data_IF_017118914249
#
_entry.id   IF_017118914249
#
_cell.length_a   1.000
_cell.length_b   1.000
_cell.length_c   1.000
_cell.angle_alpha   90.00
_cell.angle_beta   90.00
_cell.angle_gamma   90.00
#
_symmetry.space_group_name_H-M   'P 1'
#
loop_
_entity.id
_entity.type
_entity.pdbx_description
1 polymer ?
#
# COMPACT_ATOMS: atom_id res chain seq x y z
N UNK A 1 135.45 12.03 49.43
CA UNK A 1 134.65 11.65 49.59
C UNK A 1 134.42 10.39 51.03
N UNK A 2 134.73 10.62 51.95
CA UNK A 2 134.38 9.40 53.46
C UNK A 2 132.81 9.00 52.90
N UNK A 3 132.88 7.74 53.23
CA UNK A 3 131.86 6.63 53.23
C UNK A 3 130.87 7.19 53.61
N UNK A 4 130.52 8.18 55.14
CA UNK A 4 129.65 8.69 55.34
C UNK A 4 129.14 9.74 55.09
N UNK A 5 130.09 10.29 54.03
CA UNK A 5 129.39 11.46 53.25
C UNK A 5 128.57 11.17 51.71
N UNK A 6 128.32 9.86 51.53
CA UNK A 6 127.87 8.88 50.06
C UNK A 6 126.87 8.57 51.28
N UNK A 7 126.43 7.84 51.91
CA UNK A 7 125.61 7.73 52.91
C UNK A 7 124.62 8.83 52.95
N UNK A 8 125.14 9.86 53.62
CA UNK A 8 124.73 11.11 54.16
C UNK A 8 123.35 11.14 52.25
N UNK A 9 124.04 11.29 51.16
CA UNK A 9 123.64 11.59 50.60
C UNK A 9 122.09 10.81 49.69
N UNK A 10 123.01 9.25 49.97
CA UNK A 10 121.70 8.20 49.54
C UNK A 10 120.79 8.34 50.73
N UNK A 11 120.44 8.77 51.84
CA UNK A 11 119.72 9.17 52.80
C UNK A 11 118.67 10.31 52.56
N UNK A 12 119.17 11.21 51.31
CA UNK A 12 118.55 12.89 51.36
C UNK A 12 117.66 12.52 50.15
N UNK A 13 118.42 11.42 49.04
CA UNK A 13 117.78 11.24 47.62
C UNK A 13 116.74 10.01 48.55
N UNK A 14 116.77 9.37 49.25
CA UNK A 14 115.82 8.15 50.00
C UNK A 14 114.67 9.18 50.83
N UNK A 15 114.71 10.03 50.84
CA UNK A 15 114.08 11.01 51.65
C UNK A 15 112.51 11.84 50.39
N UNK A 16 113.97 11.76 49.67
CA UNK A 16 113.37 12.95 48.01
C UNK A 16 112.50 12.69 47.49
N UNK A 17 112.56 10.79 47.49
CA UNK A 17 111.75 9.74 46.73
C UNK A 17 110.91 9.56 47.49
N UNK A 18 110.46 9.21 49.34
CA UNK A 18 109.40 9.52 50.09
C UNK A 18 108.77 10.67 49.83
N UNK A 19 109.24 11.43 49.81
CA UNK A 19 108.87 12.56 49.67
C UNK A 19 107.80 12.76 48.43
N UNK A 20 108.71 12.47 47.56
CA UNK A 20 107.81 12.53 46.02
C UNK A 20 106.62 10.89 45.97
N UNK A 21 106.80 9.99 46.57
CA UNK A 21 105.73 9.55 47.01
C UNK A 21 104.30 9.26 47.38
N UNK A 22 104.93 10.09 48.58
CA UNK A 22 103.20 10.98 49.15
C UNK A 22 102.61 11.76 48.74
N UNK A 23 103.39 13.33 47.91
CA UNK A 23 102.55 13.62 47.30
C UNK A 23 101.58 13.00 45.93
N UNK A 24 102.68 11.97 45.46
CA UNK A 24 102.15 11.14 44.78
C UNK A 24 100.83 10.35 45.10
N UNK A 25 100.64 9.99 46.07
CA UNK A 25 99.73 9.14 46.69
C UNK A 25 98.72 9.68 47.58
N UNK A 26 98.46 11.26 47.92
CA UNK A 26 97.70 12.11 48.42
C UNK A 26 97.42 12.38 46.75
N UNK A 27 98.06 12.59 45.75
CA UNK A 27 97.18 13.09 44.60
C UNK A 27 96.36 12.17 44.04
N UNK A 28 97.10 10.71 44.05
CA UNK A 28 96.13 9.10 43.64
C UNK A 28 94.60 9.27 44.51
N UNK A 29 94.83 9.53 45.79
CA UNK A 29 94.20 9.73 46.98
C UNK A 29 92.52 10.14 46.51
N UNK A 30 93.18 11.33 46.15
CA UNK A 30 91.86 12.82 45.83
C UNK A 30 91.21 12.46 44.28
N UNK A 31 92.13 11.82 43.21
CA UNK A 31 91.37 11.14 42.28
C UNK A 31 90.52 10.46 42.54
N UNK A 32 91.01 9.27 42.70
CA UNK A 32 89.90 7.96 43.01
C UNK A 32 88.92 8.13 44.25
N UNK A 33 88.91 9.42 45.19
CA UNK A 33 87.22 9.84 45.63
C UNK A 33 86.49 10.95 44.69
N UNK A 34 87.45 11.69 43.81
CA UNK A 34 86.63 12.11 42.22
C UNK A 34 85.97 10.56 41.45
N UNK A 35 86.56 9.80 41.62
CA UNK A 35 86.40 8.89 40.50
C UNK A 35 85.28 7.78 41.21
N UNK A 36 84.94 7.91 42.67
CA UNK A 36 83.80 7.86 43.09
C UNK A 36 82.74 8.30 43.29
N UNK A 37 82.88 9.87 43.24
CA UNK A 37 81.54 10.53 42.86
C UNK A 37 81.15 10.42 42.03
N UNK A 38 82.30 10.60 40.87
CA UNK A 38 81.53 10.82 39.24
C UNK A 38 80.70 9.00 38.96
N UNK A 39 81.36 8.64 39.55
CA UNK A 39 80.87 7.02 39.29
C UNK A 39 79.70 6.37 39.93
N UNK A 40 79.23 7.58 41.25
CA UNK A 40 78.06 7.49 41.57
C UNK A 40 77.11 8.18 40.88
N UNK A 41 77.60 9.27 40.58
CA UNK A 41 76.23 10.45 39.71
C UNK A 41 75.90 9.35 38.62
N UNK A 42 77.22 8.68 37.55
CA UNK A 42 76.67 7.81 36.67
C UNK A 42 75.55 7.07 37.00
N UNK A 43 76.07 6.40 38.12
CA UNK A 43 74.68 4.86 38.44
C UNK A 43 73.65 5.46 38.87
N UNK A 44 73.16 6.88 39.43
CA UNK A 44 72.01 7.34 39.62
C UNK A 44 71.60 7.59 38.37
N UNK A 45 72.32 8.33 37.03
CA UNK A 45 71.66 8.99 35.96
C UNK A 45 71.39 8.06 35.19
N UNK A 46 71.92 6.54 35.61
CA UNK A 46 72.03 5.59 34.44
C UNK A 46 70.26 4.92 35.26
N UNK A 47 69.90 4.86 36.76
CA UNK A 47 68.64 4.34 37.21
C UNK A 47 67.74 5.21 36.75
N UNK A 48 68.30 6.17 36.13
CA UNK A 48 66.92 7.18 36.23
C UNK A 48 66.47 7.02 34.59
N UNK A 49 67.68 6.84 33.57
CA UNK A 49 67.33 6.69 33.21
C UNK A 49 66.42 5.59 32.63
N UNK A 50 67.03 4.29 32.91
CA UNK A 50 66.27 3.08 33.07
C UNK A 50 64.56 3.13 33.10
N UNK A 51 64.64 3.66 34.11
CA UNK A 51 63.38 4.72 34.73
C UNK A 51 62.46 4.71 33.71
N UNK A 52 63.11 5.67 32.77
CA UNK A 52 62.42 6.54 32.07
C UNK A 52 62.18 5.48 30.73
N UNK A 53 63.30 4.89 30.39
CA UNK A 53 62.76 3.74 29.01
C UNK A 53 61.79 2.77 29.43
N UNK A 54 61.66 2.21 30.78
CA UNK A 54 60.92 1.24 30.90
C UNK A 54 59.49 1.86 31.29
N UNK A 55 59.07 2.93 31.58
CA UNK A 55 58.05 4.30 31.30
C UNK A 55 57.71 4.22 29.99
N UNK A 56 58.57 4.74 29.18
CA UNK A 56 58.44 4.78 27.66
C UNK A 56 58.20 3.36 27.05
N UNK A 57 58.15 2.42 27.11
CA UNK A 57 58.53 0.90 26.57
C UNK A 57 56.87 0.58 27.28
N UNK A 58 56.52 0.93 28.66
CA UNK A 58 55.21 0.50 28.73
C UNK A 58 53.98 1.21 27.82
N UNK A 59 54.21 3.06 27.88
CA UNK A 59 53.72 3.79 27.08
C UNK A 59 53.50 3.47 25.74
N UNK A 60 54.32 3.12 25.20
CA UNK A 60 54.40 2.79 23.60
C UNK A 60 53.74 1.24 23.63
N UNK A 61 53.83 0.11 24.20
CA UNK A 61 53.08 -0.61 23.69
C UNK A 61 51.18 -0.72 24.13
N UNK A 62 50.96 -0.02 24.88
CA UNK A 62 49.80 0.59 25.61
C UNK A 62 49.18 1.50 24.08
N UNK A 63 50.13 2.63 23.73
CA UNK A 63 49.70 3.36 22.17
C UNK A 63 49.35 2.14 20.79
N UNK A 64 50.42 0.92 21.04
CA UNK A 64 50.40 0.14 19.81
C UNK A 64 49.14 -0.91 19.57
N UNK A 65 48.84 -1.03 21.25
CA UNK A 65 47.35 -1.97 21.35
C UNK A 65 45.92 -1.03 21.08
N UNK A 66 45.63 0.69 21.43
CA UNK A 66 45.26 1.22 21.69
C UNK A 66 44.63 1.57 19.78
N UNK A 67 45.90 2.15 18.98
CA UNK A 67 46.01 2.15 17.36
C UNK A 67 45.41 0.85 16.25
N UNK A 68 46.13 -0.63 17.28
CA UNK A 68 45.37 -1.33 16.48
C UNK A 68 43.77 -1.92 16.90
N UNK A 69 43.35 -1.59 18.39
CA UNK A 69 41.81 -1.09 17.99
C UNK A 69 41.45 -0.27 17.73
N UNK A 70 41.81 0.74 17.16
CA UNK A 70 40.83 1.57 16.48
C UNK A 70 41.45 1.46 15.08
N UNK A 71 41.93 0.52 14.77
CA UNK A 71 42.37 0.60 12.89
C UNK A 71 41.17 -0.78 12.73
N UNK A 72 41.34 -1.53 13.79
CA UNK A 72 39.88 -2.54 13.52
C UNK A 72 38.35 -2.05 13.44
N UNK A 73 38.05 -1.60 13.97
CA UNK A 73 37.30 -0.23 14.73
C UNK A 73 36.74 0.67 13.35
N UNK A 74 37.75 1.02 12.53
CA UNK A 74 38.04 1.77 11.78
C UNK A 74 37.45 0.79 10.41
N UNK A 75 37.83 -0.42 10.20
CA UNK A 75 37.86 -1.32 8.97
C UNK A 75 35.86 -1.64 9.29
N UNK A 76 35.67 -2.29 10.50
CA UNK A 76 34.44 -2.88 10.86
C UNK A 76 33.31 -1.51 10.32
N UNK A 77 33.57 -0.23 10.69
CA UNK A 77 32.78 1.00 10.09
C UNK A 77 32.79 0.83 8.83
N UNK A 78 34.08 0.63 8.07
CA UNK A 78 33.99 0.92 6.68
C UNK A 78 33.46 -0.14 5.83
N UNK A 79 32.52 -1.29 6.83
CA UNK A 79 32.28 -2.23 6.34
C UNK A 79 30.69 -2.21 6.32
N UNK A 80 30.50 -1.88 7.29
CA UNK A 80 29.32 -1.20 7.76
C UNK A 80 28.42 0.29 6.87
N UNK A 81 29.05 1.04 6.67
CA UNK A 81 28.90 2.63 5.79
C UNK A 81 28.73 1.93 4.70
N UNK A 82 30.02 0.83 4.12
CA UNK A 82 29.47 0.38 2.94
C UNK A 82 28.18 -0.53 2.44
N UNK A 83 28.27 -1.12 3.64
CA UNK A 83 26.83 -1.75 3.06
C UNK A 83 25.46 -1.34 3.57
N UNK A 84 25.77 0.00 4.13
CA UNK A 84 24.03 0.69 4.35
C UNK A 84 23.59 1.62 3.08
N UNK A 85 25.06 2.06 2.43
CA UNK A 85 25.70 2.33 1.03
C UNK A 85 24.49 1.85 -0.04
N UNK A 86 25.13 0.33 -0.30
CA UNK A 86 24.20 -0.73 -0.57
C UNK A 86 22.83 -0.39 -1.24
N UNK A 87 22.50 -0.69 0.28
CA UNK A 87 20.81 -1.04 0.94
C UNK A 87 20.13 0.57 0.50
N UNK A 88 20.59 1.38 0.86
CA UNK A 88 19.95 2.46 0.85
C UNK A 88 19.98 2.94 -1.15
N UNK A 89 21.08 2.62 -1.49
CA UNK A 89 20.65 2.79 -2.88
C UNK A 89 19.73 1.42 -3.61
N UNK A 90 19.48 0.40 -3.04
CA UNK A 90 18.60 -0.69 -3.53
C UNK A 90 16.92 -0.66 -3.09
N UNK A 91 17.17 0.25 -1.74
CA UNK A 91 16.02 0.69 -1.62
C UNK A 91 15.43 2.51 -2.59
N UNK A 92 15.91 3.10 -2.90
CA UNK A 92 16.11 4.21 -3.80
C UNK A 92 15.38 3.84 -5.07
N UNK A 93 16.51 2.64 -5.80
CA UNK A 93 15.62 1.65 -6.90
C UNK A 93 14.22 1.23 -6.80
N UNK A 94 14.02 0.46 -5.60
CA UNK A 94 12.81 0.30 -5.42
C UNK A 94 12.00 0.96 -5.30
N UNK A 95 11.96 1.85 -4.83
CA UNK A 95 10.89 3.15 -4.37
C UNK A 95 11.06 3.81 -5.91
N UNK A 96 11.76 4.34 -6.59
CA UNK A 96 11.62 4.71 -7.85
C UNK A 96 10.93 3.68 -8.82
N UNK A 97 11.31 2.34 -8.86
CA UNK A 97 10.37 1.52 -9.76
C UNK A 97 8.75 1.74 -9.44
N UNK A 98 8.38 1.47 -7.95
CA UNK A 98 7.30 1.55 -7.28
C UNK A 98 6.31 3.33 -7.70
N UNK A 99 7.35 3.88 -7.71
CA UNK A 99 6.40 5.33 -8.01
C UNK A 99 5.91 5.51 -10.01
N UNK A 100 7.11 4.37 -10.15
CA UNK A 100 6.78 4.78 -12.01
C UNK A 100 5.52 3.44 -12.24
N UNK A 101 5.88 2.45 -11.24
CA UNK A 101 4.45 1.30 -11.55
C UNK A 101 2.99 2.32 -10.78
N UNK A 102 3.33 3.01 -10.11
CA UNK A 102 1.81 3.72 -9.62
C UNK A 102 1.51 5.31 -10.39
N UNK A 103 2.30 5.28 -10.83
CA UNK A 103 2.00 6.30 -12.12
C UNK A 103 1.39 6.13 -13.43
N UNK A 104 1.68 4.53 -13.85
CA UNK A 104 1.57 3.60 -14.90
C UNK A 104 -0.38 3.60 -14.49
N UNK A 105 -0.04 3.03 -13.43
CA UNK A 105 -1.42 2.28 -13.19
C UNK A 105 -2.62 3.92 -13.06
N UNK A 106 -2.01 4.78 -12.38
CA UNK A 106 -2.54 6.42 -12.20
C UNK A 106 -3.10 6.57 -13.66
N UNK A 107 -2.10 6.57 -14.30
CA UNK A 107 -2.46 7.17 -15.81
C UNK A 107 -3.71 6.44 -16.74
N UNK A 108 -3.26 5.09 -16.56
CA UNK A 108 -4.46 4.10 -17.18
C UNK A 108 -6.02 4.03 -16.68
N UNK A 109 -5.90 4.12 -14.86
CA UNK A 109 -7.02 4.41 -14.41
C UNK A 109 -7.63 5.43 -14.77
N UNK A 110 -7.43 6.66 -15.20
CA UNK A 110 -7.74 7.83 -15.65
C UNK A 110 -8.08 7.86 -17.00
N UNK A 111 -7.84 6.93 -17.72
CA UNK A 111 -7.94 6.99 -19.17
C UNK A 111 -9.37 6.53 -19.25
N UNK A 112 -9.56 5.15 -18.14
CA UNK A 112 -10.72 4.39 -18.08
C UNK A 112 -11.91 5.28 -17.66
N UNK A 113 -11.44 6.42 -16.28
CA UNK A 113 -12.47 7.20 -16.01
C UNK A 113 -12.86 8.07 -16.58
N UNK A 114 -12.11 8.75 -17.74
CA UNK A 114 -12.32 9.50 -19.63
C UNK A 114 -13.38 8.31 -19.87
N UNK A 115 -12.54 7.55 -20.28
CA UNK A 115 -13.88 6.75 -21.31
C UNK A 115 -15.59 6.33 -20.82
N UNK A 116 -15.06 5.58 -19.48
CA UNK A 116 -16.28 5.74 -19.01
C UNK A 116 -17.40 7.08 -19.06
N UNK A 117 -16.79 8.26 -18.60
CA UNK A 117 -17.45 9.51 -18.46
C UNK A 117 -18.35 9.84 -20.30
N UNK A 118 -16.95 9.47 -20.87
CA UNK A 118 -17.59 9.86 -22.70
C UNK A 118 -18.81 8.78 -22.87
N UNK A 119 -18.84 7.71 -22.47
CA UNK A 119 -19.59 6.79 -22.75
C UNK A 119 -21.10 7.45 -22.19
N UNK A 120 -20.87 7.41 -20.78
CA UNK A 120 -21.93 8.02 -19.83
C UNK A 120 -22.67 9.41 -20.28
N UNK A 121 -22.13 10.06 -21.45
CA UNK A 121 -21.95 10.88 -21.83
C UNK A 121 -22.99 10.79 -22.81
N UNK A 122 -23.25 9.44 -23.86
CA UNK A 122 -23.18 9.10 -25.19
C UNK A 122 -24.43 8.48 -24.21
N UNK A 123 -24.83 7.74 -23.83
CA UNK A 123 -25.98 7.31 -22.86
C UNK A 123 -26.74 8.43 -22.88
N UNK A 124 -26.73 8.80 -22.16
CA UNK A 124 -27.10 9.96 -21.32
C UNK A 124 -28.28 10.91 -23.11
N UNK A 125 -27.08 10.76 -24.10
CA UNK A 125 -27.61 11.42 -25.34
C UNK A 125 -28.83 10.82 -25.87
N UNK A 126 -28.60 9.37 -25.97
CA UNK A 126 -29.38 8.67 -26.18
C UNK A 126 -30.56 8.11 -25.47
N UNK A 127 -30.49 8.44 -24.47
CA UNK A 127 -31.46 8.12 -23.40
C UNK A 127 -32.62 9.76 -23.74
N UNK A 128 -31.82 10.79 -23.91
CA UNK A 128 -32.53 11.75 -24.03
C UNK A 128 -33.30 11.63 -25.56
N UNK A 129 -32.77 11.50 -26.76
CA UNK A 129 -33.46 11.35 -28.08
C UNK A 129 -34.31 9.84 -27.95
N UNK A 130 -34.09 9.12 -27.41
CA UNK A 130 -35.44 8.30 -27.22
C UNK A 130 -36.05 8.21 -26.92
N UNK A 131 -36.29 9.79 -25.32
CA UNK A 131 -37.10 9.86 -24.63
C UNK A 131 -38.28 11.47 -25.65
N UNK A 132 -37.09 11.68 -26.50
CA UNK A 132 -38.28 12.77 -27.51
C UNK A 132 -38.96 12.03 -28.47
N UNK A 133 -37.92 10.87 -28.89
CA UNK A 133 -39.00 10.17 -29.94
C UNK A 133 -39.97 9.30 -29.24
N UNK A 134 -39.67 8.82 -28.17
CA UNK A 134 -41.55 8.35 -27.64
C UNK A 134 -42.28 9.77 -26.98
N UNK A 135 -41.52 11.05 -26.79
CA UNK A 135 -43.23 12.04 -26.66
C UNK A 135 -43.43 12.37 -27.96
N UNK A 136 -42.71 12.64 -28.77
CA UNK A 136 -43.14 13.03 -30.42
C UNK A 136 -44.32 11.68 -30.83
N UNK A 137 -44.01 10.25 -30.78
CA UNK A 137 -44.55 9.00 -30.79
C UNK A 137 -46.59 9.26 -29.74
N UNK A 138 -45.80 9.60 -28.92
CA UNK A 138 -47.01 9.61 -27.95
C UNK A 138 -48.05 10.63 -28.52
N UNK A 139 -47.62 12.17 -28.84
CA UNK A 139 -47.90 13.39 -29.89
C UNK A 139 -49.11 12.81 -30.31
N UNK A 140 -48.76 11.82 -31.74
CA UNK A 140 -49.01 11.50 -33.17
C UNK A 140 -49.69 9.98 -32.91
N UNK A 141 -49.81 9.09 -31.72
CA UNK A 141 -50.60 8.85 -31.13
C UNK A 141 -51.95 9.13 -30.37
N UNK A 142 -52.78 9.78 -31.07
CA UNK A 142 -54.02 10.09 -30.04
C UNK A 142 -54.83 9.11 -29.56
N UNK A 143 -54.76 9.02 -28.10
CA UNK A 143 -55.37 7.44 -27.14
C UNK A 143 -56.69 7.23 -27.86
N UNK A 144 -57.50 8.22 -28.65
CA UNK A 144 -58.53 8.24 -29.41
C UNK A 144 -58.06 6.99 -30.29
N UNK A 145 -57.27 7.25 -31.03
CA UNK A 145 -57.12 6.28 -32.50
C UNK A 145 -56.43 4.97 -32.16
N UNK A 146 -55.97 4.93 -30.86
CA UNK A 146 -55.40 3.80 -30.24
C UNK A 146 -57.03 3.11 -29.87
N UNK A 147 -57.68 4.05 -29.14
CA UNK A 147 -59.47 3.04 -28.57
C UNK A 147 -59.91 2.96 -29.78
N UNK A 148 -59.84 3.73 -30.93
CA UNK A 148 -60.68 3.34 -32.04
C UNK A 148 -60.35 1.96 -32.39
N UNK A 149 -58.94 2.23 -33.05
CA UNK A 149 -58.37 1.18 -33.70
C UNK A 149 -58.60 -0.66 -32.47
N UNK A 150 -58.55 -0.32 -31.41
CA UNK A 150 -59.07 -1.41 -30.58
C UNK A 150 -60.55 -1.76 -30.57
N UNK A 151 -61.51 -0.98 -30.45
CA UNK A 151 -62.60 -0.97 -30.50
C UNK A 151 -63.01 -1.38 -31.95
N UNK A 152 -62.32 -1.55 -33.07
CA UNK A 152 -62.65 -1.52 -34.56
C UNK A 152 -62.10 -3.10 -34.38
N UNK A 153 -61.02 -3.65 -33.59
CA UNK A 153 -60.24 -4.79 -33.59
C UNK A 153 -61.39 -5.68 -33.06
N UNK A 154 -62.00 -5.61 -31.81
CA UNK A 154 -63.32 -6.06 -31.12
C UNK A 154 -64.20 -6.17 -31.66
N UNK A 155 -65.19 -5.01 -32.47
CA UNK A 155 -65.74 -5.45 -33.53
C UNK A 155 -65.63 -6.05 -34.86
N UNK A 156 -64.55 -5.79 -34.98
CA UNK A 156 -64.75 -6.50 -36.45
C UNK A 156 -63.70 -8.14 -36.58
N UNK A 157 -62.79 -8.03 -35.63
CA UNK A 157 -61.78 -9.22 -36.16
C UNK A 157 -62.12 -10.36 -35.08
N UNK A 158 -62.88 -9.95 -33.86
CA UNK A 158 -62.95 -10.71 -32.58
C UNK A 158 -64.66 -10.87 -32.24
N UNK A 159 -65.33 -10.61 -32.73
CA UNK A 159 -66.75 -11.11 -32.41
C UNK A 159 -67.34 -12.11 -33.08
N UNK A 160 -65.93 -12.80 -33.12
CA UNK A 160 -66.10 -14.28 -33.36
C UNK A 160 -65.84 -14.97 -32.16
N UNK A 161 -64.99 -14.52 -31.31
CA UNK A 161 -64.64 -15.18 -30.85
C UNK A 161 -65.18 -14.91 -29.02
N UNK A 162 -65.29 -16.31 -27.83
CA UNK A 162 -66.53 -15.93 -27.17
C UNK A 162 -66.07 -14.92 -25.97
N UNK A 163 -65.06 -14.44 -25.96
CA UNK A 163 -65.03 -13.93 -24.68
C UNK A 163 -65.66 -12.48 -25.17
N UNK A 164 -65.74 -11.59 -26.23
CA UNK A 164 -66.32 -10.70 -26.86
C UNK A 164 -67.78 -10.75 -27.29
N UNK A 165 -68.31 -11.74 -27.98
CA UNK A 165 -69.81 -11.91 -27.18
C UNK A 165 -70.46 -12.44 -26.14
N UNK A 166 -69.44 -12.66 -25.07
CA UNK A 166 -70.21 -12.43 -24.09
C UNK A 166 -70.20 -11.30 -23.27
N UNK A 167 -69.39 -10.46 -23.20
CA UNK A 167 -69.33 -8.79 -22.64
C UNK A 167 -69.90 -8.12 -23.82
N UNK A 168 -70.24 -8.12 -24.95
CA UNK A 168 -71.35 -7.35 -25.90
C UNK A 168 -73.02 -8.03 -25.33
N UNK A 169 -73.25 -9.33 -24.70
CA UNK A 169 -74.40 -10.03 -24.37
C UNK A 169 -74.49 -9.48 -22.85
N UNK A 170 -73.69 -9.31 -22.22
CA UNK A 170 -73.84 -8.57 -20.89
C UNK A 170 -73.65 -7.44 -20.54
N UNK A 171 -73.15 -6.81 -21.48
CA UNK A 171 -73.57 -5.17 -21.61
C UNK A 171 -75.36 -4.80 -22.14
N UNK A 172 -75.43 -5.03 -22.78
CA UNK A 172 -77.04 -4.96 -23.31
C UNK A 172 -78.26 -5.50 -22.37
N UNK A 173 -77.64 -6.29 -21.82
CA UNK A 173 -78.50 -6.82 -20.78
C UNK A 173 -78.62 -6.09 -19.59
N UNK A 174 -77.45 -5.69 -19.27
CA UNK A 174 -77.52 -4.78 -17.78
C UNK A 174 -77.75 -5.47 -16.59
N UNK A 175 -77.88 -7.22 -16.67
CA UNK A 175 -78.40 -7.54 -15.37
C UNK A 175 -77.26 -8.85 -15.54
N UNK A 176 -77.69 -9.65 -14.08
CA UNK A 176 -77.14 -11.23 -14.16
C UNK A 176 -77.84 -11.97 -15.30
N UNK A 177 -76.64 -12.34 -16.10
CA UNK A 177 -77.49 -13.79 -17.04
C UNK A 177 -76.40 -15.24 -16.78
N UNK A 178 -77.80 -16.15 -16.75
CA UNK A 178 -77.07 -17.40 -16.43
C UNK A 178 -76.54 -18.22 -17.80
N UNK A 179 -75.20 -18.66 -17.52
CA UNK A 179 -74.15 -19.44 -18.58
C UNK A 179 -75.13 -19.97 -19.63
N UNK A 180 -76.46 -20.70 -18.93
CA UNK A 180 -77.23 -21.58 -20.16
C UNK A 180 -77.74 -19.84 -21.50
N UNK A 181 -78.29 -19.23 -20.68
CA UNK A 181 -79.09 -18.10 -21.28
C UNK A 181 -78.12 -17.69 -22.16
N UNK A 182 -77.04 -17.23 -21.71
CA UNK A 182 -75.37 -16.58 -22.29
C UNK A 182 -74.92 -17.65 -23.65
N UNK A 183 -74.91 -19.17 -23.31
CA UNK A 183 -74.92 -19.53 -24.56
C UNK A 183 -76.07 -19.85 -25.65
N UNK A 184 -77.07 -19.83 -25.02
CA UNK A 184 -78.82 -19.95 -26.18
C UNK A 184 -78.68 -18.52 -26.96
N UNK A 185 -78.37 -17.66 -26.41
CA UNK A 185 -78.58 -15.90 -26.84
C UNK A 185 -77.11 -15.92 -27.82
N UNK A 186 -75.83 -16.45 -27.29
CA UNK A 186 -74.43 -15.82 -28.24
C UNK A 186 -74.37 -17.69 -29.24
N UNK A 187 -74.82 -18.19 -29.23
CA UNK A 187 -74.93 -19.58 -30.26
C UNK A 187 -73.71 -20.08 -30.17
N UNK A 188 -72.71 -19.95 -28.78
CA UNK A 188 -71.32 -20.48 -28.66
C UNK A 188 -71.67 -21.72 -28.05
N UNK A 189 -70.80 -22.56 -28.50
CA UNK A 189 -70.17 -24.15 -28.03
C UNK A 189 -70.38 -23.69 -25.80
N UNK A 190 -71.26 -24.61 -25.24
CA UNK A 190 -71.01 -24.56 -23.75
C UNK A 190 -69.99 -24.23 -23.15
N UNK A 191 -69.11 -25.56 -23.50
CA UNK A 191 -67.88 -25.52 -23.16
C UNK A 191 -67.18 -24.13 -23.28
N UNK A 192 -67.26 -23.83 -24.69
CA UNK A 192 -66.62 -22.75 -24.91
C UNK A 192 -66.85 -21.53 -23.92
N UNK A 193 -68.15 -21.14 -24.09
CA UNK A 193 -68.81 -20.15 -22.79
C UNK A 193 -67.81 -20.42 -21.66
N UNK A 194 -67.84 -21.79 -21.31
CA UNK A 194 -67.28 -21.37 -19.86
C UNK A 194 -66.12 -21.36 -19.30
N UNK A 195 -65.05 -22.03 -20.53
CA UNK A 195 -63.69 -21.36 -20.75
C UNK A 195 -64.09 -20.06 -20.30
N UNK A 196 -64.74 -19.11 -21.63
CA UNK A 196 -64.38 -17.67 -21.74
C UNK A 196 -65.21 -16.82 -20.72
N UNK A 197 -65.88 -17.34 -19.71
CA UNK A 197 -66.41 -16.81 -17.83
C UNK A 197 -65.20 -16.72 -17.57
N UNK A 198 -64.83 -18.10 -17.41
CA UNK A 198 -63.79 -17.87 -16.45
C UNK A 198 -62.23 -17.17 -16.46
N UNK A 199 -62.17 -17.33 -17.74
CA UNK A 199 -61.16 -16.78 -18.22
C UNK A 199 -61.24 -14.97 -17.87
N UNK A 200 -62.32 -14.68 -18.05
CA UNK A 200 -63.18 -13.07 -17.92
C UNK A 200 -63.03 -13.03 -16.49
N UNK A 201 -63.44 -13.83 -15.86
CA UNK A 201 -63.73 -13.83 -14.14
C UNK A 201 -61.82 -13.23 -13.64
N UNK A 202 -61.34 -14.13 -14.19
CA UNK A 202 -59.46 -14.00 -13.85
C UNK A 202 -59.10 -13.16 -14.44
N UNK A 203 -59.70 -11.72 -15.31
CA UNK A 203 -59.19 -11.16 -15.58
C UNK A 203 -59.67 -9.63 -14.99
N UNK A 204 -60.58 -9.92 -13.93
CA UNK A 204 -62.01 -8.92 -13.26
C UNK A 204 -63.01 -8.42 -13.65
N UNK A 205 -63.24 -8.74 -15.57
CA UNK A 205 -64.31 -8.11 -15.98
C UNK A 205 -65.86 -8.33 -15.50
N UNK A 206 -65.42 -9.93 -15.30
CA UNK A 206 -67.27 -10.49 -14.83
C UNK A 206 -67.07 -11.03 -13.77
N UNK A 207 -68.10 -11.56 -12.95
CA UNK A 207 -67.89 -11.72 -11.51
C UNK A 207 -69.27 -13.19 -12.21
N UNK A 208 -68.97 -14.58 -11.58
CA UNK A 208 -69.68 -15.61 -11.49
C UNK A 208 -70.06 -16.27 -10.50
N UNK A 209 -70.87 -16.70 -9.80
CA UNK A 209 -71.54 -17.74 -9.06
C UNK A 209 -71.51 -19.46 -9.30
N UNK A 210 -70.69 -19.99 -8.90
CA UNK A 210 -70.86 -21.57 -9.43
C UNK A 210 -72.03 -22.21 -8.51
N UNK A 211 -72.73 -21.53 -7.73
CA UNK A 211 -74.18 -21.96 -7.10
C UNK A 211 -75.40 -21.67 -8.04
N UNK A 212 -75.11 -20.70 -8.89
CA UNK A 212 -76.75 -20.00 -9.57
C UNK A 212 -76.21 -20.21 -10.98
N UNK A 213 -75.01 -20.65 -11.07
CA UNK A 213 -74.28 -19.83 -12.60
C UNK A 213 -74.69 -18.86 -13.25
N UNK A 214 -75.22 -17.58 -12.87
CA UNK A 214 -75.50 -16.45 -13.28
C UNK A 214 -73.75 -15.31 -13.30
N UNK A 215 -73.96 -14.76 -14.66
CA UNK A 215 -72.53 -14.44 -14.79
C UNK A 215 -73.23 -13.01 -15.01
N UNK A 216 -72.07 -11.67 -14.58
CA UNK A 216 -72.43 -10.51 -13.82
C UNK A 216 -71.61 -9.93 -14.34
N UNK A 217 -71.86 -8.38 -15.57
CA UNK A 217 -70.42 -7.79 -15.67
C UNK A 217 -70.08 -6.88 -14.39
N UNK A 218 -68.68 -7.05 -14.04
CA UNK A 218 -68.24 -6.00 -12.96
C UNK A 218 -67.61 -4.37 -13.12
N UNK A 219 -67.29 -4.83 -14.59
CA UNK A 219 -67.03 -3.14 -14.92
C UNK A 219 -66.93 -3.15 -16.70
N UNK A 220 -68.33 -2.20 -16.68
CA UNK A 220 -68.52 -1.28 -18.60
C UNK A 220 -67.54 -1.16 -18.93
N UNK A 221 -66.82 -1.72 -19.56
CA UNK A 221 -65.80 -1.23 -20.65
C UNK A 221 -65.90 -0.79 -21.85
N UNK A 222 -67.09 -0.92 -22.46
CA UNK A 222 -67.78 -0.57 -23.62
C UNK A 222 -68.51 1.20 -23.34
N UNK A 223 -68.77 1.60 -22.18
CA UNK A 223 -69.37 2.55 -22.29
C UNK A 223 -68.90 4.04 -22.93
N UNK A 224 -69.29 4.57 -23.98
CA UNK A 224 -68.40 5.56 -23.88
C UNK A 224 -68.73 6.92 -22.81
N UNK A 225 -67.34 7.32 -22.48
CA UNK A 225 -67.30 8.25 -21.61
C UNK A 225 -68.05 9.47 -22.38
N UNK A 226 -68.80 10.10 -22.35
CA UNK A 226 -69.66 11.23 -22.35
C UNK A 226 -69.12 12.23 -21.38
#
# INVERSE_FOLDING_TARGET
>A
MTDREKMLELLDEFKDSIVKLMDERESLDSEVDELRTTKKEAEEKVGAVEEQVTGLTTKLEKAEKARDKAKADLVATKEEVSGLSAKAAEAEAGKSEAQNALKKERDELRREMDEITGQLTRVSELYRDASAEKEALQEKVDISDLLAIYITLIETVFYGKPHARILYTLHDVKTAITRKNITSSTGIQPAAVLKAVHDLVAADLVSYDEESQDVKLTKDVLRKST
#
